data_IF_947650163559
#
_entry.id   IF_947650163559
#
_cell.length_a   1.000
_cell.length_b   1.000
_cell.length_c   1.000
_cell.angle_alpha   90.00
_cell.angle_beta   90.00
_cell.angle_gamma   90.00
#
_symmetry.space_group_name_H-M   'P 1'
#
loop_
_entity.id
_entity.type
_entity.pdbx_description
1 polymer ?
#
# COMPACT_ATOMS: atom_id res chain seq x y z
N UNK A 1 -15.51 19.51 -5.52
CA UNK A 1 -16.25 18.65 -6.74
C UNK A 1 -15.23 18.01 -7.59
N UNK A 2 -15.04 16.34 -7.57
CA UNK A 2 -14.29 15.29 -8.44
C UNK A 2 -14.26 15.85 -9.43
N UNK A 3 -12.86 16.69 -10.47
CA UNK A 3 -12.04 16.92 -11.89
C UNK A 3 -11.94 15.93 -12.22
N UNK A 4 -12.11 15.37 -13.44
CA UNK A 4 -11.67 14.46 -14.36
C UNK A 4 -10.89 14.80 -15.21
N UNK A 5 -9.83 14.35 -15.77
CA UNK A 5 -8.77 14.70 -17.01
C UNK A 5 -9.15 14.35 -18.14
N UNK A 6 -10.50 14.21 -18.37
CA UNK A 6 -10.62 13.37 -19.58
C UNK A 6 -12.26 14.17 -20.23
N UNK A 7 -12.41 14.85 -21.79
CA UNK A 7 -13.22 15.24 -22.08
C UNK A 7 -14.10 14.11 -22.19
N UNK A 8 -15.88 14.61 -22.51
CA UNK A 8 -17.20 13.53 -22.90
C UNK A 8 -16.59 13.25 -24.49
N UNK A 9 -16.59 14.87 -25.12
CA UNK A 9 -16.25 14.50 -26.33
C UNK A 9 -15.00 14.12 -27.33
N UNK A 10 -14.65 12.88 -27.90
CA UNK A 10 -13.57 12.37 -28.10
C UNK A 10 -12.78 11.67 -26.99
N UNK A 11 -13.63 10.82 -26.19
CA UNK A 11 -12.75 10.19 -25.02
C UNK A 11 -12.45 9.03 -25.61
N UNK A 12 -13.00 7.99 -26.43
CA UNK A 12 -12.77 6.89 -27.41
C UNK A 12 -11.54 6.69 -27.96
N UNK A 13 -10.91 8.17 -28.74
CA UNK A 13 -9.81 8.74 -29.48
C UNK A 13 -8.66 8.79 -28.56
N UNK A 14 -9.02 9.66 -27.61
CA UNK A 14 -7.80 9.90 -26.06
C UNK A 14 -7.67 8.85 -25.73
N UNK A 15 -8.77 7.88 -25.19
CA UNK A 15 -8.04 6.94 -24.70
C UNK A 15 -7.23 5.85 -25.10
N UNK A 16 -7.28 5.25 -26.77
CA UNK A 16 -7.10 4.51 -27.32
C UNK A 16 -4.77 4.30 -27.32
N UNK A 17 -4.55 5.56 -27.04
CA UNK A 17 -2.89 5.70 -27.27
C UNK A 17 -2.57 5.73 -25.77
N UNK A 18 -3.56 5.38 -24.88
CA UNK A 18 -3.32 5.32 -23.50
C UNK A 18 -3.24 4.26 -22.96
N UNK A 19 -4.17 3.24 -23.39
CA UNK A 19 -4.68 1.87 -22.61
C UNK A 19 -4.25 1.20 -23.91
N UNK A 20 -3.33 0.36 -23.45
CA UNK A 20 -2.92 -1.15 -24.48
C UNK A 20 -4.20 -1.85 -24.93
N UNK A 21 -4.92 -1.80 -26.27
CA UNK A 21 -5.47 -2.49 -25.58
C UNK A 21 -6.60 -2.57 -27.64
N UNK A 22 -5.97 -3.06 -28.83
CA UNK A 22 -6.83 -2.58 -29.59
C UNK A 22 -8.38 -3.00 -29.85
N UNK A 23 -8.94 -3.24 -28.91
CA UNK A 23 -10.29 -3.53 -29.45
C UNK A 23 -11.17 -2.96 -27.95
N UNK A 24 -10.41 -1.71 -27.31
CA UNK A 24 -11.33 -1.34 -26.30
C UNK A 24 -12.38 0.41 -26.97
N UNK A 25 -13.59 -0.43 -27.10
CA UNK A 25 -14.52 0.67 -27.30
C UNK A 25 -15.20 1.45 -26.26
N UNK A 26 -14.44 1.64 -25.12
CA UNK A 26 -15.30 2.10 -24.04
C UNK A 26 -15.75 3.64 -24.70
N UNK A 27 -17.39 3.78 -24.10
CA UNK A 27 -17.87 5.30 -24.48
C UNK A 27 -17.63 6.25 -22.76
N UNK A 28 -17.60 7.07 -22.79
CA UNK A 28 -17.14 8.00 -21.58
C UNK A 28 -18.14 7.95 -20.36
N UNK A 29 -19.61 7.86 -20.93
CA UNK A 29 -20.93 7.46 -20.44
C UNK A 29 -21.20 6.35 -19.80
N UNK A 30 -20.27 4.50 -20.15
CA UNK A 30 -20.59 4.19 -19.71
C UNK A 30 -19.31 3.95 -18.75
N UNK A 31 -18.08 4.59 -18.65
CA UNK A 31 -16.94 4.57 -17.38
C UNK A 31 -17.10 6.13 -16.53
N UNK A 32 -18.09 6.71 -16.40
CA UNK A 32 -17.98 7.78 -15.77
C UNK A 32 -17.99 7.54 -14.41
N UNK A 33 -18.63 6.92 -13.83
CA UNK A 33 -18.80 6.39 -12.58
C UNK A 33 -17.65 5.87 -11.57
N UNK A 34 -17.33 4.67 -12.72
CA UNK A 34 -15.53 4.53 -12.57
C UNK A 34 -14.75 5.15 -12.12
N UNK A 35 -14.44 6.44 -13.35
CA UNK A 35 -13.85 7.70 -13.82
C UNK A 35 -14.13 8.62 -12.01
N UNK A 36 -14.82 8.63 -12.17
CA UNK A 36 -15.52 9.94 -10.44
C UNK A 36 -14.96 8.65 -9.41
N UNK A 37 -15.40 7.47 -9.30
CA UNK A 37 -14.54 6.91 -8.09
C UNK A 37 -13.13 6.74 -8.08
N UNK A 38 -12.39 6.35 -8.84
CA UNK A 38 -11.17 6.07 -9.13
C UNK A 38 -10.70 7.84 -8.94
N UNK A 39 -11.33 8.74 -9.26
CA UNK A 39 -10.42 10.24 -9.40
C UNK A 39 -10.88 11.04 -7.34
N UNK A 40 -11.91 10.42 -7.03
CA UNK A 40 -11.86 10.33 -5.54
C UNK A 40 -11.17 9.88 -4.66
N UNK A 41 -10.72 8.47 -5.12
CA UNK A 41 -9.31 7.84 -4.49
C UNK A 41 -8.02 8.51 -4.85
N UNK A 42 -7.57 8.76 -6.12
CA UNK A 42 -6.38 9.64 -6.41
C UNK A 42 -6.44 11.14 -5.80
N UNK A 43 -7.54 11.60 -5.29
CA UNK A 43 -7.54 12.96 -4.78
C UNK A 43 -7.30 12.67 -3.01
N UNK A 44 -6.71 11.39 -2.33
CA UNK A 44 -6.67 11.28 -1.23
C UNK A 44 -4.77 11.12 -1.47
N UNK A 45 -4.20 11.04 -2.29
CA UNK A 45 -3.09 10.72 -2.50
C UNK A 45 -2.18 11.81 -3.04
N UNK A 46 -3.11 12.69 -4.51
CA UNK A 46 -2.47 13.85 -4.74
C UNK A 46 -2.99 15.15 -4.48
N UNK A 47 -2.43 16.32 -3.93
CA UNK A 47 -3.02 17.21 -3.84
C UNK A 47 -4.46 17.74 -4.72
N UNK A 48 -5.54 18.20 -4.30
CA UNK A 48 -7.04 18.69 -4.71
C UNK A 48 -6.72 19.80 -5.98
N UNK A 49 -5.51 20.46 -5.37
CA UNK A 49 -5.56 21.82 -6.06
C UNK A 49 -4.37 21.77 -6.86
N UNK A 50 -3.17 20.32 -6.98
CA UNK A 50 -2.38 20.19 -8.22
C UNK A 50 -3.56 19.19 -9.34
N UNK A 51 -4.44 18.56 -9.26
CA UNK A 51 -5.20 18.07 -10.29
C UNK A 51 -6.47 18.83 -10.52
N UNK A 52 -6.85 20.40 -9.90
CA UNK A 52 -7.29 21.05 -10.82
C UNK A 52 -6.89 21.87 -11.57
N UNK A 53 -5.34 21.96 -11.49
CA UNK A 53 -4.35 23.16 -12.44
C UNK A 53 -4.18 22.43 -13.39
N UNK A 54 -3.81 20.95 -13.18
CA UNK A 54 -3.74 19.65 -14.82
C UNK A 54 -5.12 19.84 -15.29
N UNK A 55 -6.14 19.65 -15.02
CA UNK A 55 -7.14 19.65 -15.55
C UNK A 55 -7.91 21.11 -16.13
N UNK A 56 -7.67 21.82 -15.62
CA UNK A 56 -7.84 23.40 -15.87
C UNK A 56 -7.14 23.34 -17.59
N UNK A 57 -5.84 23.42 -17.61
CA UNK A 57 -4.53 23.54 -18.11
C UNK A 57 -5.13 22.80 -19.58
N UNK A 58 -5.59 21.18 -19.35
CA UNK A 58 -6.23 20.09 -20.29
C UNK A 58 -7.46 20.79 -20.97
N UNK A 59 -8.26 20.90 -20.18
CA UNK A 59 -9.35 21.42 -20.94
C UNK A 59 -9.48 22.79 -21.49
N UNK A 60 -8.57 23.89 -21.43
CA UNK A 60 -7.89 25.01 -21.80
C UNK A 60 -7.29 24.94 -23.33
N UNK A 61 -6.82 23.43 -23.54
CA UNK A 61 -6.17 22.82 -24.73
C UNK A 61 -4.52 23.76 -24.74
N UNK A 62 -4.07 24.14 -23.43
CA UNK A 62 -2.76 24.46 -23.38
C UNK A 62 -1.88 24.18 -22.04
N UNK A 63 -1.86 22.78 -21.94
CA UNK A 63 -0.98 22.43 -20.99
C UNK A 63 0.40 22.28 -21.55
N UNK A 64 1.26 23.68 -20.89
CA UNK A 64 2.53 23.43 -20.52
C UNK A 64 3.54 22.73 -20.42
N UNK A 65 4.73 22.13 -20.71
CA UNK A 65 5.51 21.18 -19.70
C UNK A 65 5.82 22.03 -18.51
N UNK A 66 5.76 21.47 -17.65
CA UNK A 66 5.80 20.05 -17.24
C UNK A 66 4.56 20.05 -16.74
N UNK A 67 3.25 20.41 -17.06
CA UNK A 67 1.79 19.83 -16.81
C UNK A 67 1.98 19.07 -17.83
N UNK A 68 1.95 19.21 -18.71
CA UNK A 68 1.67 17.61 -19.53
C UNK A 68 2.09 16.58 -19.83
N UNK A 69 3.49 16.05 -19.32
CA UNK A 69 3.89 15.22 -18.78
C UNK A 69 3.25 14.45 -17.07
N UNK A 70 3.32 15.57 -16.51
CA UNK A 70 2.39 15.23 -15.46
C UNK A 70 0.92 14.41 -15.49
N UNK A 71 0.21 15.38 -16.43
CA UNK A 71 -1.12 15.11 -17.08
C UNK A 71 -1.63 13.69 -17.56
N UNK A 72 -0.15 13.89 -18.45
CA UNK A 72 -0.28 12.39 -19.61
C UNK A 72 0.44 11.18 -17.67
N UNK A 73 0.68 11.05 -17.21
CA UNK A 73 0.71 10.11 -16.36
C UNK A 73 -0.82 9.76 -15.28
N UNK A 74 -1.17 11.60 -15.05
CA UNK A 74 -2.44 11.31 -14.23
C UNK A 74 -3.16 10.41 -15.06
N UNK A 75 -3.52 10.75 -16.21
CA UNK A 75 -4.69 10.17 -17.05
C UNK A 75 -4.05 8.85 -17.16
N UNK A 76 -3.04 8.20 -17.85
CA UNK A 76 -3.11 6.87 -17.81
C UNK A 76 -2.88 6.07 -16.26
N UNK A 77 -2.80 6.57 -15.41
CA UNK A 77 -3.15 5.60 -13.93
C UNK A 77 -4.29 5.68 -13.95
N UNK A 78 -5.15 7.38 -14.00
CA UNK A 78 -6.66 6.71 -13.96
C UNK A 78 -7.44 5.95 -14.64
N UNK A 79 -6.54 5.89 -15.94
CA UNK A 79 -7.93 4.90 -16.82
C UNK A 79 -7.78 3.92 -16.37
N UNK A 80 -6.10 3.40 -16.37
CA UNK A 80 -6.00 1.48 -15.90
C UNK A 80 -6.75 1.57 -15.12
N UNK A 81 -7.39 2.22 -13.78
CA UNK A 81 -7.91 1.66 -12.64
C UNK A 81 -9.66 1.91 -12.82
N UNK A 82 -9.69 2.85 -13.67
CA UNK A 82 -11.00 3.31 -13.70
C UNK A 82 -11.93 1.74 -14.56
N UNK A 83 -10.95 1.32 -15.50
CA UNK A 83 -11.13 0.21 -16.67
C UNK A 83 -11.49 -1.31 -15.56
N UNK A 84 -10.16 -0.92 -14.82
CA UNK A 84 -10.28 -2.36 -13.52
C UNK A 84 -11.54 -1.88 -12.85
N UNK A 85 -11.77 -1.13 -12.16
CA UNK A 85 -13.23 -0.85 -11.74
C UNK A 85 -14.61 -1.25 -12.80
N UNK A 86 -14.50 -0.68 -13.57
CA UNK A 86 -15.71 -0.94 -14.60
C UNK A 86 -15.60 -2.27 -15.23
N UNK A 87 -14.60 -3.14 -15.33
CA UNK A 87 -14.10 -4.73 -15.70
C UNK A 87 -15.77 -5.52 -15.33
N UNK A 88 -16.18 -5.59 -14.37
CA UNK A 88 -17.37 -6.65 -13.73
C UNK A 88 -18.46 -6.38 -14.95
N UNK A 89 -18.60 -4.94 -15.13
CA UNK A 89 -20.08 -4.11 -16.28
C UNK A 89 -19.56 -4.66 -17.11
N UNK A 90 -18.32 -4.80 -17.81
CA UNK A 90 -18.30 -5.55 -19.25
C UNK A 90 -18.37 -6.80 -19.39
N UNK A 91 -18.13 -7.27 -18.20
CA UNK A 91 -18.24 -9.35 -18.87
C UNK A 91 -19.86 -9.90 -17.92
N UNK A 92 -20.42 -8.40 -17.18
CA UNK A 92 -21.93 -9.27 -16.68
C UNK A 92 -22.84 -7.81 -17.56
N UNK A 93 -23.90 -9.03 -17.62
CA UNK A 93 -25.25 -8.06 -17.61
C UNK A 93 -26.38 -8.26 -16.64
N UNK A 94 -26.50 -6.77 -16.06
CA UNK A 94 -27.96 -6.79 -14.90
C UNK A 94 -29.10 -6.69 -15.44
N UNK A 95 -29.96 -7.24 -15.07
CA UNK A 95 -31.28 -7.45 -15.41
C UNK A 95 -32.20 -7.43 -14.51
N UNK A 96 -33.83 -7.24 -14.54
CA UNK A 96 -34.39 -7.87 -13.34
C UNK A 96 -34.87 -9.21 -13.33
N UNK A 97 -34.17 -10.09 -14.24
CA UNK A 97 -34.09 -11.72 -13.60
C UNK A 97 -33.26 -12.01 -13.10
N UNK A 98 -31.65 -10.83 -12.91
CA UNK A 98 -30.48 -11.26 -12.42
C UNK A 98 -29.46 -11.02 -12.56
N UNK A 99 -28.00 -11.48 -12.41
CA UNK A 99 -27.01 -11.21 -12.95
C UNK A 99 -26.30 -12.22 -14.47
N UNK A 100 -26.15 -12.10 -14.85
CA UNK A 100 -26.00 -12.65 -16.55
C UNK A 100 -24.51 -12.66 -16.83
N UNK A 101 -23.42 -13.61 -17.09
CA UNK A 101 -22.16 -13.40 -18.10
C UNK A 101 -22.82 -13.00 -19.26
N UNK A 102 -22.17 -12.13 -19.66
CA UNK A 102 -22.44 -11.31 -21.58
C UNK A 102 -21.94 -12.64 -22.23
N UNK A 103 -22.60 -13.14 -23.28
CA UNK A 103 -22.30 -13.78 -24.08
C UNK A 103 -22.90 -13.49 -25.76
N UNK A 104 -22.05 -13.13 -26.53
CA UNK A 104 -22.01 -13.03 -28.10
C UNK A 104 -21.88 -14.08 -29.14
N UNK A 105 -23.04 -14.60 -30.12
CA UNK A 105 -22.91 -15.09 -30.69
C UNK A 105 -21.44 -15.61 -31.37
N UNK A 106 -20.71 -14.46 -31.57
CA UNK A 106 -19.37 -14.53 -32.26
C UNK A 106 -18.01 -14.21 -31.22
N UNK A 107 -18.26 -14.83 -29.62
CA UNK A 107 -17.27 -14.30 -29.09
C UNK A 107 -17.40 -15.52 -27.65
N UNK A 108 -16.67 -15.76 -27.54
CA UNK A 108 -16.55 -17.01 -25.96
C UNK A 108 -16.09 -15.93 -24.96
N UNK A 109 -16.90 -16.13 -23.85
CA UNK A 109 -16.25 -15.39 -22.69
C UNK A 109 -15.37 -15.97 -22.28
N UNK A 110 -14.44 -14.85 -21.68
CA UNK A 110 -12.59 -15.16 -21.20
C UNK A 110 -13.01 -16.37 -20.33
N UNK A 111 -11.94 -17.32 -20.22
CA UNK A 111 -11.87 -18.21 -18.85
C UNK A 111 -11.27 -17.35 -17.82
N UNK A 112 -11.80 -17.58 -16.76
CA UNK A 112 -11.14 -17.05 -15.29
C UNK A 112 -10.29 -16.55 -15.07
N UNK A 113 -8.87 -17.09 -15.46
CA UNK A 113 -7.56 -16.91 -15.43
C UNK A 113 -7.32 -16.03 -16.38
N UNK A 114 -7.99 -15.95 -17.58
CA UNK A 114 -7.32 -14.58 -18.38
C UNK A 114 -8.31 -13.27 -17.78
N UNK A 115 -9.13 -13.31 -16.79
CA UNK A 115 -9.95 -11.78 -16.51
C UNK A 115 -9.14 -12.00 -15.33
N UNK A 116 -8.22 -12.72 -14.52
CA UNK A 116 -7.77 -12.54 -13.19
C UNK A 116 -6.32 -11.96 -13.58
N UNK A 117 -5.53 -12.56 -14.58
CA UNK A 117 -4.28 -12.04 -15.16
C UNK A 117 -5.07 -10.44 -15.57
N UNK A 118 -6.19 -10.16 -16.88
CA UNK A 118 -6.50 -8.88 -17.31
C UNK A 118 -6.21 -7.81 -16.20
N UNK A 119 -7.08 -8.14 -14.81
CA UNK A 119 -7.37 -7.05 -13.84
C UNK A 119 -5.88 -6.56 -13.24
N UNK A 120 -4.84 -7.71 -12.73
CA UNK A 120 -3.76 -7.93 -12.47
C UNK A 120 -2.75 -6.98 -13.07
N UNK A 121 -2.98 -6.79 -15.01
CA UNK A 121 -2.07 -6.05 -15.19
C UNK A 121 -2.71 -5.17 -15.25
N UNK A 122 -4.02 -4.89 -15.05
CA UNK A 122 -4.62 -2.80 -14.85
C UNK A 122 -4.19 -2.47 -13.78
N UNK A 123 -3.73 -3.30 -13.05
CA UNK A 123 -3.39 -2.10 -11.30
C UNK A 123 -2.26 -2.38 -11.35
N UNK A 124 -1.67 -3.39 -11.98
CA UNK A 124 -0.31 -3.38 -12.35
C UNK A 124 0.51 -2.22 -13.31
N UNK A 125 0.04 -1.89 -14.04
CA UNK A 125 -0.03 -0.33 -15.25
C UNK A 125 -0.61 0.62 -14.46
N UNK A 126 -1.49 0.55 -13.84
CA UNK A 126 -2.15 1.84 -13.09
C UNK A 126 -0.59 2.16 -12.03
N UNK A 127 -0.28 1.58 -11.44
CA UNK A 127 0.31 1.45 -9.83
C UNK A 127 1.74 2.17 -10.86
N UNK A 128 2.17 1.57 -11.94
CA UNK A 128 3.80 2.25 -12.44
C UNK A 128 3.35 3.42 -13.42
N UNK A 129 1.81 4.08 -13.73
CA UNK A 129 2.00 5.67 -13.66
C UNK A 129 2.15 6.04 -12.60
N UNK A 130 1.00 5.69 -11.82
CA UNK A 130 1.31 6.74 -10.37
C UNK A 130 3.00 7.18 -10.09
N UNK A 131 3.28 5.75 -9.75
CA UNK A 131 4.76 5.52 -9.13
C UNK A 131 5.61 6.76 -9.77
N UNK A 132 5.22 7.08 -11.35
CA UNK A 132 6.09 7.94 -12.48
C UNK A 132 5.50 9.09 -11.92
N UNK A 133 4.43 9.56 -12.23
CA UNK A 133 3.65 10.50 -11.52
C UNK A 133 4.53 11.32 -10.46
N UNK A 134 4.09 9.90 -9.29
CA UNK A 134 5.09 10.92 -7.58
C UNK A 134 6.57 11.23 -7.63
N UNK A 135 7.28 10.04 -8.61
CA UNK A 135 8.80 10.43 -8.83
C UNK A 135 9.18 11.89 -9.90
N UNK A 136 8.02 11.95 -10.61
CA UNK A 136 8.03 13.36 -11.58
C UNK A 136 7.63 14.10 -11.24
N UNK A 137 6.77 14.27 -10.21
CA UNK A 137 6.73 15.42 -9.48
C UNK A 137 7.68 15.83 -8.09
N UNK A 138 8.26 14.60 -7.69
CA UNK A 138 9.32 14.78 -6.78
C UNK A 138 10.86 15.66 -7.41
N UNK A 139 10.99 15.34 -8.58
CA UNK A 139 11.92 15.99 -9.31
C UNK A 139 11.25 17.44 -9.98
N UNK A 140 10.36 17.90 -10.15
CA UNK A 140 10.41 19.13 -10.46
C UNK A 140 9.65 19.86 -9.60
N UNK A 141 9.97 19.52 -8.15
CA UNK A 141 9.42 20.46 -7.32
C UNK A 141 9.07 22.13 -7.11
N UNK A 142 10.03 22.65 -7.88
CA UNK A 142 9.75 23.94 -8.21
C UNK A 142 8.65 24.42 -9.42
N UNK A 143 8.56 23.37 -10.32
CA UNK A 143 7.22 23.79 -11.03
C UNK A 143 5.96 23.48 -10.45
N UNK A 144 5.70 22.26 -9.70
CA UNK A 144 4.63 22.04 -8.59
C UNK A 144 4.49 22.17 -7.35
N UNK A 145 4.41 23.65 -7.00
CA UNK A 145 4.52 23.73 -5.29
C UNK A 145 3.38 23.63 -4.92
N UNK A 146 2.13 23.34 -4.80
CA UNK A 146 0.82 22.97 -4.61
C UNK A 146 1.32 21.13 -4.67
N UNK A 147 2.33 20.32 -5.07
CA UNK A 147 2.94 19.32 -4.75
C UNK A 147 4.12 19.67 -3.38
N UNK A 148 4.89 20.24 -3.94
CA UNK A 148 5.99 20.61 -3.06
C UNK A 148 5.60 20.80 -1.63
N UNK A 149 4.37 21.76 -1.08
CA UNK A 149 4.06 22.08 0.39
C UNK A 149 2.82 21.26 0.74
N UNK A 150 2.75 20.26 0.25
CA UNK A 150 1.44 19.19 0.65
C UNK A 150 1.36 18.61 1.59
N UNK A 151 0.33 18.52 2.32
CA UNK A 151 0.31 17.53 3.59
C UNK A 151 0.54 16.17 2.76
N UNK A 152 0.16 15.77 1.73
CA UNK A 152 0.14 14.38 1.50
C UNK A 152 1.64 14.32 0.97
N UNK A 153 2.72 14.85 0.34
CA UNK A 153 4.17 15.04 0.55
C UNK A 153 4.50 14.94 1.41
N UNK A 154 4.44 15.86 2.58
CA UNK A 154 5.60 15.92 4.23
C UNK A 154 4.96 14.60 4.56
N UNK A 155 3.78 14.26 4.75
CA UNK A 155 3.21 12.81 5.54
C UNK A 155 3.65 11.80 5.10
N UNK A 156 3.90 11.35 3.33
CA UNK A 156 4.97 10.99 2.91
C UNK A 156 6.54 10.75 3.22
N UNK A 157 7.23 12.08 3.25
CA UNK A 157 8.64 12.28 3.77
C UNK A 157 8.92 11.85 5.12
N UNK A 158 8.22 12.19 6.05
CA UNK A 158 7.85 12.18 7.36
C UNK A 158 7.75 10.74 7.95
N UNK A 159 7.24 9.57 7.00
CA UNK A 159 7.19 8.38 7.39
C UNK A 159 8.20 7.34 8.18
N UNK A 160 8.39 6.97 9.74
CA UNK A 160 9.30 6.61 10.21
C UNK A 160 10.12 5.34 9.68
N UNK A 161 9.61 4.59 8.65
CA UNK A 161 9.68 3.37 7.88
C UNK A 161 9.42 3.86 6.47
N UNK A 162 10.72 4.02 5.20
CA UNK A 162 10.66 3.92 4.18
C UNK A 162 10.58 3.04 3.57
N UNK A 163 10.27 3.16 1.90
CA UNK A 163 10.35 2.36 0.64
C UNK A 163 11.24 0.94 0.49
N UNK A 164 12.83 1.73 1.14
CA UNK A 164 14.02 0.71 0.79
C UNK A 164 13.73 -0.36 2.05
N UNK A 165 13.30 0.29 3.23
CA UNK A 165 13.13 -0.78 4.15
C UNK A 165 11.66 -1.82 3.24
N UNK A 166 10.82 -1.35 3.05
CA UNK A 166 9.61 -1.97 2.44
C UNK A 166 10.08 -2.83 0.98
N UNK A 167 10.93 -2.91 0.45
CA UNK A 167 11.59 -3.51 -0.27
C UNK A 167 12.50 -4.54 0.02
N UNK A 168 13.34 -4.02 1.22
CA UNK A 168 14.32 -4.93 1.74
C UNK A 168 13.61 -6.24 2.71
N UNK A 169 12.55 -6.02 3.10
CA UNK A 169 12.28 -7.00 4.39
C UNK A 169 10.73 -7.55 3.32
N UNK A 170 9.94 -6.71 2.38
CA UNK A 170 8.73 -7.63 2.34
C UNK A 170 8.64 -7.89 0.63
N UNK A 171 9.63 -7.17 -0.24
CA UNK A 171 9.75 -7.05 -1.56
C UNK A 171 8.24 -6.25 -2.18
N UNK A 172 8.22 -5.25 -1.89
CA UNK A 172 7.14 -3.94 -2.23
C UNK A 172 7.26 -3.66 -4.07
N UNK A 173 8.65 -3.73 -4.27
CA UNK A 173 9.09 -2.97 -4.96
C UNK A 173 8.85 -3.09 -6.86
N UNK A 174 8.42 -4.29 -6.74
CA UNK A 174 8.04 -4.58 -8.35
C UNK A 174 7.41 -3.63 -9.45
N UNK A 175 6.94 -2.56 -8.87
CA UNK A 175 5.97 -1.77 -9.74
C UNK A 175 6.16 -0.35 -8.79
N UNK A 176 7.29 -0.25 -8.30
CA UNK A 176 7.19 0.77 -7.59
C UNK A 176 6.37 0.83 -6.23
N UNK A 177 6.42 1.67 -5.43
CA UNK A 177 6.15 1.43 -3.89
C UNK A 177 5.77 2.82 -3.63
N UNK A 178 5.82 3.26 -3.95
CA UNK A 178 5.74 5.20 -3.50
C UNK A 178 4.04 5.37 -3.49
N UNK A 179 3.39 4.64 -4.14
CA UNK A 179 1.61 5.22 -4.00
C UNK A 179 1.36 3.98 -3.27
N UNK A 180 1.91 2.71 -2.76
CA UNK A 180 1.49 1.72 -1.68
C UNK A 180 1.95 2.49 -0.43
N UNK A 181 3.16 3.49 -0.58
CA UNK A 181 3.42 4.08 0.72
C UNK A 181 2.53 5.52 1.08
N UNK A 182 2.06 5.88 0.28
CA UNK A 182 0.75 6.82 0.50
C UNK A 182 0.05 6.30 0.71
N UNK A 183 -0.80 5.21 0.56
CA UNK A 183 -1.89 4.82 0.92
C UNK A 183 -2.01 4.05 1.99
N UNK A 184 -0.68 3.51 2.71
CA UNK A 184 -0.38 2.76 3.93
C UNK A 184 -0.25 3.55 4.74
N UNK A 185 0.71 4.96 4.36
CA UNK A 185 1.25 5.94 5.22
C UNK A 185 0.82 6.02 6.62
N UNK A 186 -0.72 5.52 6.85
CA UNK A 186 -1.74 6.53 8.13
C UNK A 186 -1.19 4.72 8.98
N UNK A 187 -1.07 3.64 8.07
CA UNK A 187 -1.35 2.47 8.82
C UNK A 187 0.21 2.18 9.30
N UNK A 188 1.39 3.10 9.14
CA UNK A 188 2.60 2.77 8.97
C UNK A 188 2.72 3.49 10.11
N UNK A 189 2.24 4.64 10.20
CA UNK A 189 1.83 6.01 11.80
C UNK A 189 1.60 4.85 12.92
N UNK A 190 0.76 4.37 12.18
CA UNK A 190 0.05 3.77 13.30
C UNK A 190 0.59 2.51 13.84
N UNK A 191 0.99 1.82 13.30
CA UNK A 191 2.06 0.68 13.89
C UNK A 191 3.27 0.99 14.22
N UNK A 192 3.69 2.17 14.18
CA UNK A 192 5.23 3.20 14.63
C UNK A 192 4.57 3.47 16.31
N UNK A 193 3.49 4.08 16.45
CA UNK A 193 2.95 4.72 17.70
C UNK A 193 2.69 3.24 18.16
N UNK A 194 2.16 2.45 17.94
CA UNK A 194 1.54 1.18 18.82
C UNK A 194 2.48 0.16 19.09
N UNK A 195 3.02 -0.22 18.35
CA UNK A 195 4.60 -0.93 18.68
C UNK A 195 5.50 -0.86 19.36
N UNK A 196 5.93 0.17 18.12
CA UNK A 196 7.42 0.75 18.53
C UNK A 196 7.21 1.74 19.54
N UNK A 197 6.94 2.66 19.66
CA UNK A 197 6.68 3.83 21.14
C UNK A 197 6.51 3.33 22.14
N UNK A 198 5.42 2.21 22.38
CA UNK A 198 4.89 2.02 23.39
C UNK A 198 6.17 0.94 23.66
N UNK A 199 6.87 0.42 23.37
CA UNK A 199 8.15 -0.56 23.27
C UNK A 199 9.10 -0.12 23.77
N UNK A 200 9.71 1.19 23.26
CA UNK A 200 10.61 2.30 23.07
C UNK A 200 10.50 3.16 23.27
N UNK A 201 10.78 4.21 24.45
CA UNK A 201 10.46 5.29 25.07
C UNK A 201 11.08 6.74 23.54
N UNK A 202 12.26 6.00 23.55
CA UNK A 202 12.95 7.07 22.40
C UNK A 202 13.34 6.24 21.29
N UNK A 203 11.98 5.91 20.23
CA UNK A 203 13.02 5.13 18.94
C UNK A 203 13.15 5.42 18.68
N UNK A 204 14.84 4.85 18.20
CA UNK A 204 15.33 4.65 17.13
C UNK A 204 15.37 3.58 16.03
N UNK A 205 15.05 3.80 14.87
CA UNK A 205 15.46 3.29 13.99
C UNK A 205 16.31 2.29 13.56
N UNK A 206 16.25 0.59 13.86
CA UNK A 206 17.02 0.04 13.52
C UNK A 206 16.55 -0.84 12.40
N UNK A 207 17.44 -2.02 11.67
CA UNK A 207 16.52 -2.90 10.80
C UNK A 207 15.87 -3.90 11.49
N UNK A 208 16.01 -4.39 12.67
CA UNK A 208 14.80 -5.22 13.61
C UNK A 208 13.59 -4.67 13.96
N UNK A 209 13.73 -3.41 14.30
CA UNK A 209 12.50 -2.23 14.14
C UNK A 209 11.84 -2.26 12.61
N UNK A 210 12.61 -1.89 11.65
CA UNK A 210 12.14 -1.82 10.50
C UNK A 210 11.31 -3.41 10.01
N UNK A 211 12.37 -4.20 10.16
CA UNK A 211 11.46 -5.65 9.72
C UNK A 211 10.02 -5.69 10.46
N UNK A 212 10.32 -5.70 11.94
CA UNK A 212 8.89 -6.00 12.83
C UNK A 212 7.44 -4.67 11.74
N UNK A 213 8.29 -4.22 11.88
CA UNK A 213 7.33 -3.07 11.08
C UNK A 213 6.15 -3.26 10.29
N UNK A 214 7.45 -3.48 9.03
CA UNK A 214 6.88 -3.40 7.79
C UNK A 214 5.90 -4.98 7.89
N UNK A 215 6.36 -6.23 8.36
CA UNK A 215 5.53 -6.89 8.27
C UNK A 215 4.53 -6.69 9.04
N UNK A 216 4.06 -6.13 10.49
CA UNK A 216 2.82 -5.85 10.66
C UNK A 216 2.23 -4.64 9.97
N UNK A 217 2.79 -3.75 9.27
CA UNK A 217 1.89 -2.84 8.69
C UNK A 217 1.05 -4.18 7.37
N UNK A 218 2.09 -5.01 6.82
CA UNK A 218 1.62 -5.71 5.99
C UNK A 218 0.69 -6.52 5.89
N UNK A 219 0.23 -7.00 7.25
CA UNK A 219 -0.72 -7.59 7.86
C UNK A 219 -1.63 -6.56 7.87
N UNK A 220 -2.01 -5.68 8.46
CA UNK A 220 -2.77 -4.50 8.53
C UNK A 220 -3.53 -3.51 7.32
N UNK A 221 -2.91 -3.42 6.88
CA UNK A 221 -3.10 -3.39 5.12
C UNK A 221 -3.68 -4.13 4.48
N UNK A 222 -3.51 -5.27 4.44
CA UNK A 222 -4.16 -6.57 3.51
C UNK A 222 -5.45 -6.88 3.92
N UNK A 223 -5.88 -6.65 5.37
CA UNK A 223 -7.02 -6.34 5.79
C UNK A 223 -8.00 -5.28 5.92
N UNK A 224 -6.95 -3.63 5.60
CA UNK A 224 -7.30 -2.39 5.78
C UNK A 224 -7.77 -1.61 4.32
N UNK A 225 -6.97 -1.99 3.47
CA UNK A 225 -6.85 -1.61 1.82
C UNK A 225 -7.81 -2.58 0.73
N UNK A 226 -8.28 -1.42 0.26
CA UNK A 226 -8.65 -2.18 -1.11
C UNK A 226 -7.94 -2.80 -1.95
N UNK A 227 -8.04 -3.82 -2.64
CA UNK A 227 -7.36 -4.60 -3.22
C UNK A 227 -6.18 -4.25 -4.10
N UNK A 228 -6.60 -2.91 -5.24
CA UNK A 228 -6.34 -1.98 -5.98
C UNK A 228 -5.07 -1.35 -5.13
N UNK A 229 -5.23 -1.07 -3.87
CA UNK A 229 -4.17 -0.27 -3.19
C UNK A 229 -2.90 -1.35 -2.51
N UNK A 230 -3.21 -2.60 -3.05
CA UNK A 230 -2.14 -3.83 -2.43
C UNK A 230 -0.59 -3.89 -3.16
N UNK A 231 0.00 -3.97 -3.20
CA UNK A 231 1.19 -4.90 -3.98
C UNK A 231 1.20 -5.75 -4.35
N UNK A 232 1.36 -6.29 -5.64
CA UNK A 232 1.43 -7.04 -6.64
C UNK A 232 1.53 -8.50 -5.52
N UNK A 233 2.70 -8.99 -5.32
CA UNK A 233 2.56 -10.06 -4.27
C UNK A 233 1.31 -10.72 -3.32
N UNK A 234 1.15 -9.24 -2.31
CA UNK A 234 -0.10 -9.72 -1.58
C UNK A 234 -1.56 -9.78 -2.40
N UNK A 235 -1.86 -9.25 -3.78
CA UNK A 235 -2.82 -9.27 -4.62
C UNK A 235 -2.84 -11.39 -5.16
N UNK A 236 -1.36 -11.63 -5.60
CA UNK A 236 -1.26 -12.90 -6.32
C UNK A 236 -1.40 -13.86 -5.39
N UNK A 237 -1.17 -13.51 -3.89
CA UNK A 237 -0.96 -14.42 -2.70
C UNK A 237 -2.94 -14.45 -2.15
N UNK A 238 -3.38 -13.77 -2.06
CA UNK A 238 -5.06 -13.30 -1.98
C UNK A 238 -5.62 -14.13 -3.25
N UNK A 239 -5.49 -14.02 -4.50
CA UNK A 239 -5.97 -14.60 -5.93
C UNK A 239 -5.29 -16.43 -6.09
N UNK A 240 -4.39 -16.48 -5.19
CA UNK A 240 -4.20 -17.99 -5.02
C UNK A 240 -4.79 -18.47 -3.97
N UNK A 241 -5.06 -18.06 -3.25
CA UNK A 241 -6.00 -18.78 -1.92
C UNK A 241 -7.50 -18.22 -2.59
N UNK A 242 -7.75 -17.34 -2.68
CA UNK A 242 -9.36 -17.71 -3.73
C UNK A 242 -9.72 -19.09 -4.92
N UNK A 243 -8.57 -18.88 -5.59
CA UNK A 243 -8.28 -20.20 -6.49
C UNK A 243 -8.70 -21.63 -5.60
N UNK A 244 -8.10 -21.59 -4.71
CA UNK A 244 -8.40 -22.67 -3.76
C UNK A 244 -9.98 -23.09 -3.17
N UNK A 245 -10.38 -21.98 -3.03
CA UNK A 245 -11.90 -21.79 -2.28
C UNK A 245 -12.39 -21.43 -3.47
N UNK A 246 -13.63 -22.13 -3.96
CA UNK A 246 -14.60 -21.93 -4.66
C UNK A 246 -15.86 -21.21 -4.73
N UNK A 247 -15.89 -20.48 -3.41
CA UNK A 247 -16.76 -19.69 -2.58
C UNK A 247 -16.89 -18.61 -2.43
N UNK A 248 -17.77 -17.87 -3.14
CA UNK A 248 -17.64 -16.20 -2.50
C UNK A 248 -18.06 -15.45 -1.38
N UNK A 249 -17.92 -16.46 -0.23
CA UNK A 249 -17.80 -15.86 0.98
C UNK A 249 -16.50 -15.80 1.42
N UNK A 250 -15.21 -15.94 0.74
CA UNK A 250 -14.10 -16.26 0.77
C UNK A 250 -13.36 -14.84 0.91
N UNK A 251 -13.59 -13.77 0.72
CA UNK A 251 -12.85 -12.61 0.55
C UNK A 251 -12.08 -11.99 1.64
N UNK A 252 -13.39 -11.77 2.54
CA UNK A 252 -12.75 -11.71 3.83
C UNK A 252 -11.79 -12.49 4.64
N UNK A 253 -12.49 -13.73 4.36
CA UNK A 253 -11.68 -14.73 5.13
C UNK A 253 -10.30 -15.44 4.38
N UNK A 254 -10.48 -14.72 3.36
CA UNK A 254 -8.55 -15.00 2.78
C UNK A 254 -8.00 -13.79 2.66
N UNK A 255 -8.49 -12.37 2.80
CA UNK A 255 -7.67 -11.37 3.40
C UNK A 255 -7.15 -11.63 4.89
N UNK A 256 -7.79 -12.45 5.59
CA UNK A 256 -7.87 -12.83 7.17
C UNK A 256 -6.63 -13.70 7.17
N UNK A 257 -6.74 -14.77 6.56
CA UNK A 257 -5.52 -15.60 6.00
C UNK A 257 -4.39 -14.97 5.60
N UNK A 258 -4.22 -14.38 4.40
CA UNK A 258 -2.63 -13.73 4.33
C UNK A 258 -2.23 -12.89 4.81
N UNK A 259 -3.19 -11.74 5.55
CA UNK A 259 -2.52 -10.56 6.59
C UNK A 259 -2.31 -11.90 7.84
N UNK A 260 -2.71 -12.81 8.29
CA UNK A 260 -1.88 -13.57 9.56
C UNK A 260 -0.65 -14.31 9.19
N UNK A 261 -0.66 -14.48 8.07
CA UNK A 261 0.70 -15.18 7.55
C UNK A 261 1.76 -13.55 7.76
N UNK A 262 1.77 -12.76 7.69
CA UNK A 262 2.52 -11.12 7.69
C UNK A 262 2.11 -11.02 9.43
N UNK A 263 1.38 -11.52 9.98
CA UNK A 263 1.23 -11.03 11.47
C UNK A 263 1.95 -11.86 12.51
N UNK A 264 1.82 -13.59 11.79
CA UNK A 264 2.03 -14.41 12.74
C UNK A 264 4.10 -14.12 12.71
N UNK A 265 4.58 -14.15 11.68
CA UNK A 265 5.95 -13.32 11.37
C UNK A 265 6.14 -12.03 11.76
N UNK A 266 5.39 -10.56 12.16
CA UNK A 266 6.01 -10.03 12.87
C UNK A 266 5.61 -9.63 14.33
N UNK A 267 4.88 -10.89 14.86
CA UNK A 267 5.13 -11.43 16.16
C UNK A 267 6.78 -11.74 16.39
N UNK A 268 6.79 -13.10 15.74
CA UNK A 268 8.37 -13.23 15.81
C UNK A 268 8.86 -12.32 15.92
N UNK A 269 9.03 -11.31 15.39
CA UNK A 269 10.34 -9.82 15.13
C UNK A 269 10.21 -9.32 16.58
N UNK A 270 8.36 -8.88 16.76
CA UNK A 270 8.59 -8.49 18.11
C UNK A 270 8.89 -8.93 19.06
N UNK A 271 8.55 -10.71 19.51
CA UNK A 271 9.10 -10.93 20.78
C UNK A 271 10.84 -11.16 20.51
N UNK A 272 11.46 -11.40 19.75
CA UNK A 272 12.54 -11.34 19.09
C UNK A 272 13.13 -10.20 20.26
N UNK A 273 12.42 -8.59 19.67
CA UNK A 273 13.05 -7.28 20.02
C UNK A 273 12.53 -7.63 21.75
N UNK A 274 11.57 -7.98 22.30
CA UNK A 274 11.20 -7.78 23.22
C UNK A 274 12.16 -9.08 24.68
N UNK A 275 12.54 -9.52 23.67
CA UNK A 275 14.01 -10.54 24.58
C UNK A 275 14.98 -9.43 24.31
N UNK A 276 15.28 -8.71 23.64
CA UNK A 276 16.90 -7.90 23.48
C UNK A 276 16.81 -7.12 24.44
N UNK A 277 15.32 -6.55 25.08
CA UNK A 277 15.02 -5.34 25.51
C UNK A 277 15.18 -6.10 26.94
N UNK A 278 14.60 -7.39 27.36
CA UNK A 278 14.73 -7.75 28.65
C UNK A 278 16.31 -8.07 28.91
N UNK A 279 17.06 -8.93 27.96
CA UNK A 279 18.63 -8.79 28.55
C UNK A 279 19.32 -7.36 28.60
N UNK A 280 18.96 -6.67 28.07
CA UNK A 280 19.72 -5.11 28.51
C UNK A 280 19.64 -4.69 29.46
N UNK A 281 18.04 -4.94 30.04
CA UNK A 281 17.70 -4.54 31.49
C UNK A 281 18.36 -6.04 32.52
N UNK A 282 18.36 -6.66 32.15
CA UNK A 282 19.45 -7.71 33.02
C UNK A 282 20.43 -7.74 33.18
N UNK A 283 21.29 -7.43 32.09
CA UNK A 283 22.72 -6.81 32.11
C UNK A 283 23.08 -5.78 32.61
N UNK A 284 22.17 -4.42 33.11
CA UNK A 284 21.90 -3.05 33.31
C UNK A 284 22.15 -3.43 34.87
N UNK A 285 20.70 -3.97 35.38
CA UNK A 285 20.80 -4.51 36.84
C UNK A 285 22.03 -5.79 37.30
N UNK A 286 22.45 -6.35 36.67
CA UNK A 286 24.01 -7.17 36.61
C UNK A 286 24.87 -6.28 37.03
N UNK A 287 25.36 -5.54 36.40
CA UNK A 287 26.02 -4.18 36.66
C UNK A 287 25.86 -3.55 38.08
N UNK A 288 24.55 -2.90 37.55
CA UNK A 288 24.44 -2.03 39.04
C UNK A 288 24.50 -2.96 40.13
N UNK A 289 24.16 -4.38 40.37
CA UNK A 289 24.50 -5.28 41.60
C UNK A 289 25.99 -5.52 41.51
N UNK A 290 26.65 -5.26 40.77
CA UNK A 290 28.55 -5.60 40.55
C UNK A 290 28.97 -5.51 42.02
N UNK A 291 28.52 -4.55 42.62
CA UNK A 291 29.43 -3.64 43.94
C UNK A 291 28.46 -4.12 45.12
N UNK A 292 27.13 -5.33 45.37
CA UNK A 292 26.97 -5.68 46.31
C UNK A 292 27.24 -7.15 46.42
N UNK A 293 28.13 -7.16 47.65
CA UNK A 293 29.23 -8.35 48.01
C UNK A 293 27.72 -9.99 47.80
N UNK A 294 27.81 -10.83 47.40
CA UNK A 294 27.19 -11.81 46.95
C UNK A 294 26.72 -11.67 48.57
N UNK A 295 25.48 -12.12 48.84
CA UNK A 295 24.73 -12.65 50.37
C UNK A 295 25.44 -14.22 50.72
N UNK A 296 26.67 -14.31 50.48
CA UNK A 296 27.18 -15.51 50.60
C UNK A 296 28.87 -15.77 50.77
N UNK A 297 29.32 -14.39 51.03
CA UNK A 297 30.79 -13.73 51.22
C UNK A 297 30.87 -13.17 52.53
N UNK A 298 30.08 -14.05 53.49
CA UNK A 298 30.24 -13.55 55.26
C UNK A 298 31.77 -14.34 55.02
N UNK A 299 33.11 -13.04 55.10
CA UNK A 299 34.03 -13.49 55.56
C UNK A 299 33.40 -14.32 57.19
N UNK A 300 33.76 -15.55 57.33
CA UNK A 300 33.30 -16.05 58.54
C UNK A 300 35.03 -15.42 59.46
N UNK A 301 35.40 -15.13 60.42
CA UNK A 301 36.08 -14.06 61.51
C UNK A 301 36.45 -15.49 62.57
N UNK A 302 37.25 -15.86 62.73
CA UNK A 302 37.48 -17.21 63.83
C UNK A 302 36.71 -17.05 64.55
N UNK A 303 36.00 -15.54 65.00
CA UNK A 303 34.93 -15.72 66.01
C UNK A 303 34.24 -16.74 65.87
N UNK A 304 33.36 -16.76 65.05
CA UNK A 304 31.88 -17.77 64.64
C UNK A 304 32.41 -18.92 65.16
N UNK A 305 32.40 -19.62 66.17
CA UNK A 305 32.58 -20.87 66.57
C UNK A 305 31.53 -21.04 66.87
N UNK A 306 31.04 -21.83 65.69
CA UNK A 306 29.70 -22.62 66.32
C UNK A 306 29.89 -24.29 67.43
N UNK A 307 28.91 -24.00 68.35
CA UNK A 307 28.86 -25.17 69.58
C UNK A 307 27.96 -25.87 68.98
N UNK A 308 28.30 -26.94 68.81
CA UNK A 308 27.63 -28.47 68.58
C UNK A 308 27.15 -28.73 70.36
N UNK A 309 26.11 -28.39 70.26
CA UNK A 309 25.67 -29.78 71.13
C UNK A 309 24.56 -30.74 71.30
#
# INVERSE_FOLDING_TARGET
>A
MIRIPFKRDGFATEMKPKISGNNLSLEYDNIESSLMKVGADIARTLPQKLIDRLVDNYLAGNAPEPDATALDYLQRAMLHFSVYEHLIFLITRVSNDGVTVKKNDDETTAYKYQTDELKNKLITTAWFWMNLLIQFLNEHLDDFPEWAESDQRKAFFELPIDLNDFNRWVGVALAGGEYFMMCAGWIIREVWIDCVRSRFPEPTKTDAIARAVCYEVMGRATLRLAYSALPEPIRIDIDNEMGKNHRAQADQFIKEKVSGIFLSKAETYWNALDLEIKKKEMDEDRKNAGDRPLLGERNFTESDKFFYT
#
